data_IF_538387503581
#
_entry.id   IF_538387503581
#
_cell.length_a   1.000
_cell.length_b   1.000
_cell.length_c   1.000
_cell.angle_alpha   90.00
_cell.angle_beta   90.00
_cell.angle_gamma   90.00
#
_symmetry.space_group_name_H-M   'P 1'
#
loop_
_entity.id
_entity.type
_entity.pdbx_description
1 polymer ?
#
# COMPACT_ATOMS: atom_id res chain seq x y z
N UNK A 1 -68.36 -20.16 -72.95
CA UNK A 1 -67.78 -21.36 -74.54
C UNK A 1 -68.55 -21.58 -75.27
N UNK A 2 -70.08 -22.90 -75.12
CA UNK A 2 -70.29 -23.34 -76.26
C UNK A 2 -70.83 -22.42 -77.64
N UNK A 3 -71.66 -21.56 -76.62
CA UNK A 3 -72.57 -20.53 -77.68
C UNK A 3 -71.98 -19.25 -78.76
N UNK A 4 -70.37 -18.71 -78.24
CA UNK A 4 -69.22 -18.48 -78.85
C UNK A 4 -68.60 -19.17 -79.66
N UNK A 5 -68.20 -20.13 -79.85
CA UNK A 5 -67.82 -21.11 -80.51
C UNK A 5 -68.23 -22.08 -81.63
N UNK A 6 -69.78 -21.83 -81.32
CA UNK A 6 -71.14 -22.62 -82.18
C UNK A 6 -71.41 -21.92 -82.78
N UNK A 7 -71.83 -20.31 -82.76
CA UNK A 7 -72.59 -19.10 -83.07
C UNK A 7 -72.08 -18.00 -83.59
N UNK A 8 -72.04 -17.29 -84.80
CA UNK A 8 -71.43 -16.29 -85.20
C UNK A 8 -71.81 -15.15 -84.61
N UNK A 9 -71.34 -14.16 -83.63
CA UNK A 9 -71.56 -13.24 -83.45
C UNK A 9 -71.77 -12.39 -83.87
N UNK A 10 -72.64 -10.95 -83.67
CA UNK A 10 -72.29 -10.14 -83.77
C UNK A 10 -71.38 -9.16 -83.68
N UNK A 11 -71.24 -8.27 -84.27
CA UNK A 11 -69.55 -7.43 -84.17
C UNK A 11 -69.52 -6.29 -83.42
N UNK A 12 -71.25 -6.10 -82.53
CA UNK A 12 -71.37 -5.58 -81.17
C UNK A 12 -71.40 -5.96 -80.04
N UNK A 13 -71.49 -7.23 -80.16
CA UNK A 13 -71.60 -8.37 -79.10
C UNK A 13 -70.08 -9.03 -78.67
N UNK A 14 -69.34 -9.16 -79.98
CA UNK A 14 -67.85 -9.67 -79.87
C UNK A 14 -67.44 -8.21 -79.18
N UNK A 15 -67.47 -7.15 -79.75
CA UNK A 15 -66.14 -6.08 -79.10
C UNK A 15 -66.80 -5.61 -77.54
N UNK A 16 -68.18 -6.00 -76.68
CA UNK A 16 -68.13 -6.36 -75.64
C UNK A 16 -67.75 -7.12 -75.22
N UNK A 17 -67.49 -7.83 -75.16
CA UNK A 17 -66.90 -9.14 -74.99
C UNK A 17 -65.60 -8.96 -74.47
N UNK A 18 -65.01 -8.47 -75.90
CA UNK A 18 -63.23 -7.70 -76.06
C UNK A 18 -63.14 -6.90 -74.52
N UNK A 19 -63.79 -5.86 -74.93
CA UNK A 19 -64.02 -4.62 -73.71
C UNK A 19 -63.73 -5.16 -72.21
N UNK A 20 -64.60 -6.06 -72.12
CA UNK A 20 -64.63 -6.99 -70.76
C UNK A 20 -63.75 -8.33 -70.24
N UNK A 21 -62.77 -8.49 -71.58
CA UNK A 21 -61.84 -9.59 -71.05
C UNK A 21 -60.39 -8.75 -71.17
N UNK A 22 -60.27 -6.92 -71.35
CA UNK A 22 -59.85 -5.99 -71.32
C UNK A 22 -59.37 -5.53 -69.76
N UNK A 23 -60.66 -5.25 -69.43
CA UNK A 23 -61.16 -5.14 -67.99
C UNK A 23 -60.72 -5.94 -66.79
N UNK A 24 -61.05 -7.50 -67.42
CA UNK A 24 -60.94 -8.09 -66.42
C UNK A 24 -59.43 -8.54 -66.66
N UNK A 25 -58.82 -8.41 -67.75
CA UNK A 25 -57.03 -8.39 -67.55
C UNK A 25 -56.29 -7.36 -66.75
N UNK A 26 -57.14 -6.26 -66.99
CA UNK A 26 -56.33 -5.05 -66.17
C UNK A 26 -56.63 -5.17 -64.38
N UNK A 27 -57.94 -5.82 -63.97
CA UNK A 27 -57.82 -6.13 -62.82
C UNK A 27 -57.02 -7.31 -61.97
N UNK A 28 -57.06 -8.05 -63.18
CA UNK A 28 -55.98 -9.33 -62.58
C UNK A 28 -54.95 -9.24 -62.38
N UNK A 29 -54.01 -7.98 -63.30
CA UNK A 29 -52.71 -7.86 -62.65
C UNK A 29 -52.73 -6.95 -61.55
N UNK A 30 -53.88 -5.86 -61.45
CA UNK A 30 -53.81 -5.49 -59.77
C UNK A 30 -53.98 -6.24 -59.22
N UNK A 31 -54.70 -7.32 -59.21
CA UNK A 31 -54.67 -8.20 -58.05
C UNK A 31 -53.18 -9.04 -57.41
N UNK A 32 -52.44 -9.28 -58.82
CA UNK A 32 -51.09 -9.68 -58.66
C UNK A 32 -50.59 -8.72 -58.39
N UNK A 33 -50.96 -7.82 -58.06
CA UNK A 33 -49.48 -6.55 -58.01
C UNK A 33 -49.79 -6.59 -55.94
N UNK A 34 -51.02 -6.50 -55.70
CA UNK A 34 -51.26 -6.60 -54.49
C UNK A 34 -51.17 -8.28 -53.36
N UNK A 35 -50.85 -9.56 -54.19
CA UNK A 35 -50.55 -10.46 -53.80
C UNK A 35 -48.82 -10.03 -53.47
N UNK A 36 -48.33 -9.77 -54.20
CA UNK A 36 -46.73 -9.29 -53.91
C UNK A 36 -46.48 -8.45 -53.16
N UNK A 37 -47.40 -7.27 -52.85
CA UNK A 37 -47.22 -6.74 -51.54
C UNK A 37 -47.40 -6.94 -50.49
N UNK A 38 -48.46 -7.95 -50.56
CA UNK A 38 -49.18 -8.86 -49.53
C UNK A 38 -48.16 -9.60 -48.51
N UNK A 39 -47.29 -10.19 -49.76
CA UNK A 39 -45.82 -11.16 -49.68
C UNK A 39 -44.93 -10.01 -48.57
N UNK A 40 -44.11 -9.29 -49.67
CA UNK A 40 -43.30 -8.35 -48.98
C UNK A 40 -43.78 -7.61 -47.55
N UNK A 41 -44.81 -7.27 -47.12
CA UNK A 41 -45.55 -6.93 -46.13
C UNK A 41 -45.05 -7.96 -44.86
N UNK A 42 -45.84 -9.46 -45.52
CA UNK A 42 -46.19 -10.33 -44.50
C UNK A 42 -44.02 -10.31 -44.18
N UNK A 43 -42.96 -10.36 -44.78
CA UNK A 43 -41.76 -10.38 -44.61
C UNK A 43 -41.04 -9.24 -43.53
N UNK A 44 -41.24 -8.20 -44.13
CA UNK A 44 -41.37 -7.06 -43.05
C UNK A 44 -41.83 -7.21 -42.19
N UNK A 45 -42.63 -7.51 -41.63
CA UNK A 45 -43.57 -8.07 -40.18
C UNK A 45 -42.93 -9.26 -39.66
N UNK A 46 -42.06 -10.37 -40.65
CA UNK A 46 -41.39 -11.39 -39.90
C UNK A 46 -39.68 -10.73 -39.31
N UNK A 47 -39.86 -10.19 -39.79
CA UNK A 47 -38.26 -8.89 -39.80
C UNK A 47 -37.90 -7.95 -38.88
N UNK A 48 -39.55 -7.19 -38.86
CA UNK A 48 -39.32 -6.47 -37.01
C UNK A 48 -39.69 -7.09 -36.12
N UNK A 49 -40.26 -8.59 -36.19
CA UNK A 49 -40.57 -9.04 -34.87
C UNK A 49 -38.73 -9.77 -34.49
N UNK A 50 -38.23 -10.18 -35.57
CA UNK A 50 -37.25 -10.79 -35.29
C UNK A 50 -35.97 -9.55 -34.84
N UNK A 51 -35.96 -8.40 -35.49
CA UNK A 51 -35.26 -7.09 -34.67
C UNK A 51 -35.56 -6.69 -33.35
N UNK A 52 -37.02 -6.81 -33.45
CA UNK A 52 -37.77 -6.69 -31.92
C UNK A 52 -37.11 -7.66 -30.82
N UNK A 53 -36.97 -8.76 -31.02
CA UNK A 53 -36.34 -9.72 -29.70
C UNK A 53 -35.26 -9.75 -30.14
N UNK A 54 -34.33 -9.41 -30.94
CA UNK A 54 -32.99 -8.89 -31.07
C UNK A 54 -32.65 -7.98 -30.27
N UNK A 55 -32.93 -6.85 -29.69
CA UNK A 55 -33.31 -5.70 -28.99
C UNK A 55 -33.39 -5.98 -27.57
N UNK A 56 -34.60 -7.20 -27.46
CA UNK A 56 -34.49 -7.48 -26.04
C UNK A 56 -34.00 -8.06 -25.63
N UNK A 57 -33.21 -9.06 -26.10
CA UNK A 57 -31.87 -9.44 -26.16
C UNK A 57 -30.74 -8.57 -25.66
N UNK A 58 -30.68 -8.08 -26.38
CA UNK A 58 -29.30 -7.06 -26.11
C UNK A 58 -29.43 -6.05 -25.15
N UNK A 59 -30.74 -5.73 -24.52
CA UNK A 59 -31.25 -4.92 -23.28
C UNK A 59 -31.26 -5.87 -22.35
N UNK A 60 -31.26 -6.84 -22.07
CA UNK A 60 -31.39 -7.91 -21.41
C UNK A 60 -29.84 -8.12 -20.73
N UNK A 61 -28.75 -8.24 -21.77
CA UNK A 61 -27.58 -8.23 -22.00
C UNK A 61 -26.97 -7.55 -20.95
N UNK A 62 -27.11 -6.00 -21.73
CA UNK A 62 -26.69 -4.79 -21.07
C UNK A 62 -27.35 -4.35 -19.36
N UNK A 63 -28.32 -4.92 -19.24
CA UNK A 63 -28.80 -4.75 -17.90
C UNK A 63 -27.99 -5.62 -16.81
N UNK A 64 -27.63 -6.78 -17.23
CA UNK A 64 -27.17 -7.77 -16.62
C UNK A 64 -25.92 -7.57 -16.44
N UNK A 65 -24.67 -7.04 -17.51
CA UNK A 65 -23.58 -6.19 -17.30
C UNK A 65 -23.55 -5.07 -16.71
N UNK A 66 -24.39 -4.05 -16.55
CA UNK A 66 -24.53 -2.93 -15.18
C UNK A 66 -25.11 -3.12 -14.11
N UNK A 67 -25.68 -4.54 -13.95
CA UNK A 67 -25.74 -5.12 -12.39
C UNK A 67 -24.31 -5.94 -12.10
N UNK A 68 -23.69 -6.20 -12.43
CA UNK A 68 -22.55 -7.41 -12.33
C UNK A 68 -21.60 -5.95 -12.09
N UNK A 69 -21.32 -5.07 -12.80
CA UNK A 69 -20.49 -3.61 -12.40
C UNK A 69 -20.82 -3.14 -11.58
N UNK A 70 -21.97 -2.74 -11.05
CA UNK A 70 -22.64 -2.55 -9.71
C UNK A 70 -22.11 -3.11 -8.88
N UNK A 71 -22.49 -4.47 -8.85
CA UNK A 71 -21.61 -5.16 -7.68
C UNK A 71 -20.38 -5.41 -7.04
N UNK A 72 -19.34 -5.24 -8.41
CA UNK A 72 -18.01 -5.18 -8.51
C UNK A 72 -17.95 -4.22 -7.77
N UNK A 73 -17.87 -2.89 -8.35
CA UNK A 73 -17.59 -1.76 -7.73
C UNK A 73 -17.80 -1.15 -6.38
N UNK A 74 -19.28 -2.33 -5.94
CA UNK A 74 -19.36 -1.87 -4.40
C UNK A 74 -18.48 -2.93 -3.61
N UNK A 75 -18.26 -3.92 -4.07
CA UNK A 75 -17.18 -4.83 -3.69
C UNK A 75 -15.80 -3.97 -3.46
N UNK A 76 -15.32 -3.13 -4.79
CA UNK A 76 -13.99 -2.53 -4.62
C UNK A 76 -14.42 -1.96 -3.67
N UNK A 77 -15.25 -0.63 -3.87
CA UNK A 77 -15.07 0.76 -2.21
C UNK A 77 -15.49 0.06 -1.08
N UNK A 78 -15.83 -0.73 -0.45
CA UNK A 78 -15.36 -1.56 0.84
C UNK A 78 -14.00 -2.14 0.75
N UNK A 79 -13.45 -2.76 -0.58
CA UNK A 79 -11.85 -3.28 -0.34
C UNK A 79 -11.28 -1.75 0.19
N UNK A 80 -11.99 -0.90 -0.64
CA UNK A 80 -10.49 0.99 -0.84
C UNK A 80 -10.77 1.21 1.06
N UNK A 81 -12.15 1.09 1.13
CA UNK A 81 -12.28 2.13 2.33
C UNK A 81 -11.45 1.02 3.64
N UNK A 82 -11.47 -0.32 3.73
CA UNK A 82 -10.67 -1.36 4.26
C UNK A 82 -9.49 -1.15 4.32
N UNK A 83 -8.93 -0.87 3.49
CA UNK A 83 -7.15 -0.17 3.14
C UNK A 83 -7.00 0.96 3.31
N UNK A 84 -7.87 1.93 3.72
CA UNK A 84 -7.47 3.07 4.37
C UNK A 84 -7.41 3.24 5.25
N UNK A 85 -8.20 2.49 6.20
CA UNK A 85 -8.14 1.82 7.27
C UNK A 85 -6.67 1.24 7.96
N UNK A 86 -6.54 0.44 7.32
CA UNK A 86 -5.07 0.14 7.89
C UNK A 86 -4.42 0.88 7.37
N UNK A 87 -3.97 1.35 6.46
CA UNK A 87 -2.95 2.81 5.93
C UNK A 87 -3.24 3.92 7.44
N UNK A 88 -4.49 4.02 7.94
CA UNK A 88 -4.48 4.98 8.81
C UNK A 88 -4.32 4.54 10.57
N UNK A 89 -3.77 3.29 11.07
CA UNK A 89 -3.31 2.41 11.82
C UNK A 89 -1.90 2.24 11.69
N UNK A 90 -1.27 2.07 10.73
CA UNK A 90 -0.26 1.95 9.96
C UNK A 90 0.82 3.23 10.16
N UNK A 91 0.02 4.65 9.67
CA UNK A 91 0.80 5.59 9.85
C UNK A 91 0.79 6.05 11.44
N UNK A 92 -0.21 5.71 12.47
CA UNK A 92 -0.27 5.74 13.65
C UNK A 92 0.84 5.18 14.38
N UNK A 93 1.05 3.75 13.95
CA UNK A 93 2.00 2.67 14.57
C UNK A 93 3.30 3.45 14.01
N UNK A 94 3.58 3.99 13.06
CA UNK A 94 4.63 4.67 12.25
C UNK A 94 5.34 6.19 13.13
N UNK A 95 4.11 6.80 13.51
CA UNK A 95 4.25 8.14 14.41
C UNK A 95 4.57 7.43 15.90
N UNK A 96 3.81 6.59 16.31
CA UNK A 96 4.55 6.38 18.03
C UNK A 96 5.97 5.41 18.13
N UNK A 97 6.21 4.56 16.90
CA UNK A 97 7.44 4.39 16.63
C UNK A 97 8.47 5.44 16.91
N UNK A 98 8.14 6.54 15.55
CA UNK A 98 9.31 7.46 15.83
C UNK A 98 9.26 8.40 17.07
N UNK A 99 7.97 8.39 17.87
CA UNK A 99 7.97 9.08 19.21
C UNK A 99 8.95 8.16 20.04
N UNK A 100 8.76 7.17 19.75
CA UNK A 100 9.82 6.09 21.07
C UNK A 100 11.48 6.34 20.95
N UNK A 101 10.99 6.45 19.89
CA UNK A 101 12.71 6.20 18.90
C UNK A 101 13.62 7.38 19.61
N UNK A 102 12.63 8.63 19.25
CA UNK A 102 13.62 9.91 20.32
C UNK A 102 13.70 10.30 21.62
N UNK A 103 12.77 9.09 22.26
CA UNK A 103 12.90 9.02 23.78
C UNK A 103 13.73 7.94 24.15
N UNK A 104 14.03 7.28 23.27
CA UNK A 104 15.52 6.36 23.35
C UNK A 104 16.68 6.76 23.37
N UNK A 105 16.39 7.73 21.91
CA UNK A 105 17.87 8.54 21.70
C UNK A 105 18.13 9.00 22.51
N UNK A 106 17.03 10.58 23.53
CA UNK A 106 17.48 10.94 24.47
C UNK A 106 17.92 10.30 26.17
N UNK A 107 17.43 9.01 26.23
CA UNK A 107 18.29 8.53 27.52
C UNK A 107 19.27 7.72 26.83
N UNK A 108 19.78 7.24 25.96
CA UNK A 108 20.74 6.88 25.24
C UNK A 108 22.05 8.18 25.76
N UNK A 109 21.66 8.88 25.21
CA UNK A 109 22.48 10.41 25.36
C UNK A 109 22.92 10.51 27.11
N UNK A 110 21.48 10.99 27.78
CA UNK A 110 21.78 10.53 29.00
C UNK A 110 22.78 9.79 29.73
N UNK A 111 22.43 8.43 29.22
CA UNK A 111 23.49 6.64 29.80
C UNK A 111 25.02 7.04 29.67
N UNK A 112 25.01 7.83 28.17
CA UNK A 112 26.34 7.83 27.68
C UNK A 112 27.34 9.16 28.93
N UNK A 113 26.34 9.99 29.29
CA UNK A 113 26.91 11.05 30.17
C UNK A 113 27.32 11.24 31.58
N UNK A 114 26.19 9.72 32.25
CA UNK A 114 26.63 9.19 33.10
C UNK A 114 27.79 8.58 33.20
N UNK A 115 27.64 7.49 32.44
CA UNK A 115 29.29 6.49 32.11
C UNK A 115 30.48 7.27 31.86
N UNK A 116 30.31 8.52 31.22
CA UNK A 116 31.68 9.16 31.44
C UNK A 116 31.62 10.28 32.47
N UNK A 117 30.56 10.40 33.30
CA UNK A 117 30.97 11.06 34.86
C UNK A 117 31.39 9.68 35.66
N UNK A 118 31.02 8.42 35.36
CA UNK A 118 31.60 7.26 36.73
C UNK A 118 32.70 7.10 35.85
N UNK A 119 32.76 7.32 34.82
CA UNK A 119 34.42 7.00 34.63
C UNK A 119 35.36 8.51 34.86
N UNK A 120 34.98 9.57 34.94
CA UNK A 120 36.00 10.76 35.57
C UNK A 120 35.93 10.63 36.93
N UNK A 121 34.76 9.97 37.92
CA UNK A 121 34.94 9.73 39.36
C UNK A 121 35.88 8.86 39.24
N UNK A 122 36.20 7.71 38.72
CA UNK A 122 37.06 6.46 39.22
C UNK A 122 38.59 7.07 38.83
N UNK A 123 38.47 7.55 37.99
CA UNK A 123 40.36 8.31 37.96
C UNK A 123 40.45 9.52 38.52
N UNK A 124 39.44 10.24 39.42
CA UNK A 124 39.70 11.17 40.31
C UNK A 124 40.09 10.39 41.44
N UNK A 125 39.11 9.40 42.09
CA UNK A 125 39.31 8.80 43.30
C UNK A 125 40.79 7.53 43.32
N UNK A 126 41.01 7.24 42.18
CA UNK A 126 42.69 6.71 41.48
C UNK A 126 43.75 7.86 41.51
N UNK A 127 43.37 8.73 41.90
CA UNK A 127 44.08 9.42 41.91
C UNK A 127 44.72 10.04 43.42
N UNK A 128 43.86 10.53 43.86
CA UNK A 128 43.42 10.60 45.15
C UNK A 128 43.85 9.29 46.30
N UNK A 129 43.40 8.12 45.45
CA UNK A 129 44.44 6.96 46.59
C UNK A 129 45.48 7.04 46.28
N UNK A 130 46.03 7.04 44.92
CA UNK A 130 47.91 7.65 44.83
C UNK A 130 48.34 8.17 45.39
N UNK A 131 47.48 9.70 45.36
CA UNK A 131 48.76 10.95 46.18
C UNK A 131 48.07 10.62 47.73
N UNK A 132 47.25 10.13 48.46
CA UNK A 132 47.35 9.44 49.85
C UNK A 132 48.52 8.48 49.76
N UNK A 133 48.82 7.29 49.22
CA UNK A 133 49.53 6.35 49.35
C UNK A 133 50.98 6.97 49.20
N UNK A 134 51.68 8.02 48.24
CA UNK A 134 52.57 8.84 48.30
C UNK A 134 52.85 9.60 49.83
N UNK A 135 51.60 10.60 50.08
CA UNK A 135 51.82 10.97 51.58
C UNK A 135 52.02 10.24 52.44
N UNK A 136 51.26 8.94 52.54
CA UNK A 136 51.84 8.12 53.89
C UNK A 136 53.12 7.19 53.84
N UNK A 137 53.94 7.42 52.45
CA UNK A 137 55.35 6.63 52.47
C UNK A 137 56.21 7.64 52.73
N UNK A 138 55.84 8.88 52.30
CA UNK A 138 56.57 9.74 52.39
C UNK A 138 56.46 10.16 54.04
N UNK A 139 55.20 10.36 55.04
CA UNK A 139 55.61 10.39 55.86
C UNK A 139 55.99 9.16 56.80
N UNK A 140 56.17 8.02 56.62
CA UNK A 140 56.78 7.16 56.96
C UNK A 140 58.13 7.50 56.93
N UNK A 141 58.65 7.59 55.41
CA UNK A 141 60.00 7.55 55.20
C UNK A 141 60.67 8.98 56.53
N UNK A 142 59.98 10.10 56.72
CA UNK A 142 60.19 10.74 57.63
C UNK A 142 60.26 10.50 58.85
N UNK A 143 59.44 9.56 59.42
CA UNK A 143 59.61 8.95 60.56
C UNK A 143 60.35 7.99 60.94
N UNK A 144 61.05 7.27 59.69
CA UNK A 144 62.10 6.78 60.06
C UNK A 144 63.52 7.19 60.16
N UNK A 145 63.53 8.93 58.81
CA UNK A 145 64.96 9.43 59.01
C UNK A 145 64.99 10.10 60.64
N UNK A 146 63.43 10.38 60.77
CA UNK A 146 63.64 10.95 62.32
C UNK A 146 64.30 10.15 63.80
N UNK A 147 63.93 8.95 63.64
CA UNK A 147 64.10 8.06 64.01
C UNK A 147 65.95 7.38 64.40
N UNK A 148 65.98 7.09 62.85
CA UNK A 148 67.30 6.87 62.53
C UNK A 148 68.50 8.42 63.00
N UNK A 149 67.82 9.33 63.18
CA UNK A 149 68.80 10.69 63.29
C UNK A 149 69.02 10.91 64.77
N UNK A 150 68.06 10.14 65.10
CA UNK A 150 67.59 10.08 67.08
C UNK A 150 68.63 8.97 67.84
N UNK A 151 68.69 7.94 66.91
CA UNK A 151 69.85 6.76 67.44
C UNK A 151 70.90 7.26 67.23
N UNK A 152 71.68 7.55 65.85
CA UNK A 152 72.59 8.03 65.55
C UNK A 152 73.64 9.36 66.52
N UNK A 153 71.97 10.25 66.90
CA UNK A 153 72.63 11.10 67.77
C UNK A 153 72.98 10.65 69.45
N UNK A 154 71.95 9.41 69.53
CA UNK A 154 72.43 8.51 70.67
C UNK A 154 73.52 7.38 70.83
N UNK A 155 74.10 7.45 69.54
CA UNK A 155 74.85 6.82 69.43
C UNK A 155 74.83 5.19 69.47
N UNK A 156 73.27 5.11 69.20
CA UNK A 156 72.66 3.26 69.38
C UNK A 156 73.12 2.84 67.95
N UNK A 157 73.07 1.44 67.43
CA UNK A 157 73.58 0.84 66.25
C UNK A 157 72.48 0.73 65.67
N UNK A 158 72.39 1.79 64.15
CA UNK A 158 71.82 1.80 63.30
C UNK A 158 70.89 0.02 62.40
N UNK A 159 70.03 -0.16 61.84
CA UNK A 159 69.83 -0.94 61.16
C UNK A 159 70.66 -0.46 59.38
N UNK A 160 70.28 -1.72 58.57
CA UNK A 160 70.69 -1.18 57.31
C UNK A 160 69.67 -0.15 56.35
N UNK A 161 68.84 0.07 56.80
CA UNK A 161 67.63 0.34 55.88
C UNK A 161 67.62 1.68 56.58
N UNK A 162 67.47 2.28 57.72
CA UNK A 162 67.53 3.14 58.54
C UNK A 162 68.95 4.02 58.24
N UNK A 163 70.13 3.30 57.83
CA UNK A 163 71.44 3.90 57.55
C UNK A 163 71.35 4.15 55.81
N UNK A 164 70.71 3.66 55.45
CA UNK A 164 70.11 4.11 53.90
C UNK A 164 69.64 5.13 53.90
N UNK A 165 68.82 4.92 54.25
CA UNK A 165 67.51 7.15 54.43
C UNK A 165 68.14 7.55 54.74
N UNK A 166 69.32 7.61 55.49
CA UNK A 166 70.31 8.91 56.21
C UNK A 166 71.07 9.30 54.96
N UNK A 167 72.04 8.32 54.43
CA UNK A 167 73.07 8.14 53.45
C UNK A 167 72.69 8.91 52.18
N UNK A 168 71.07 8.19 52.24
CA UNK A 168 70.29 8.73 50.38
C UNK A 168 70.55 10.25 50.85
N UNK A 169 70.15 10.60 52.05
CA UNK A 169 70.06 12.49 52.14
C UNK A 169 71.25 13.20 52.35
N UNK A 170 72.12 12.73 52.08
CA UNK A 170 73.13 13.15 52.94
C UNK A 170 73.29 13.43 54.26
N UNK A 171 72.81 13.07 55.36
CA UNK A 171 72.72 13.29 56.50
C UNK A 171 73.74 12.10 57.69
N UNK A 172 74.69 11.36 56.48
CA UNK A 172 74.97 10.40 57.32
C UNK A 172 76.58 10.65 57.54
#
# INVERSE_FOLDING_TARGET
EWKIQTTPLSLSEEKKLVEQVRELESQINVHRKIEQLNREKIELKAELKALQARVELYHRTIMEGAEKSRQIHAEMQKKVEEAKKIKGEADNFHRLYLQTREKVKALQKEMVKILDEIKSFREEISAEEEKRRKEAEEKLLESVEKQAFEKLRRGEKLTWEEFKVLAEKGLA
#
